data_IF_494910487002
#
_entry.id   IF_494910487002
#
_cell.length_a   1.000
_cell.length_b   1.000
_cell.length_c   1.000
_cell.angle_alpha   90.00
_cell.angle_beta   90.00
_cell.angle_gamma   90.00
#
_symmetry.space_group_name_H-M   'P 1'
#
loop_
_entity.id
_entity.type
_entity.pdbx_description
1 polymer ?
#
# COMPACT_ATOMS: atom_id res chain seq x y z
N UNK A 1 14.49 54.73 -49.71
CA UNK A 1 14.16 53.91 -48.65
C UNK A 1 12.95 53.92 -48.40
N UNK A 2 12.78 52.51 -48.31
CA UNK A 2 12.17 51.30 -47.92
C UNK A 2 11.76 51.47 -46.44
N UNK A 3 10.44 51.78 -46.29
CA UNK A 3 10.37 51.46 -44.83
C UNK A 3 10.02 49.85 -44.23
N UNK A 4 10.61 49.17 -43.16
CA UNK A 4 10.55 47.86 -43.24
C UNK A 4 8.86 48.15 -42.72
N UNK A 5 8.17 46.65 -43.30
CA UNK A 5 6.91 46.64 -42.80
C UNK A 5 6.56 46.13 -41.53
N UNK A 6 5.96 46.13 -40.24
CA UNK A 6 5.95 45.61 -39.25
C UNK A 6 5.83 44.21 -39.40
N UNK A 7 6.81 43.08 -38.68
CA UNK A 7 6.27 41.61 -38.35
C UNK A 7 5.60 41.42 -37.68
N UNK A 8 4.30 40.42 -38.17
CA UNK A 8 2.96 40.11 -37.48
C UNK A 8 3.80 39.30 -36.44
N UNK A 9 3.39 40.09 -35.00
CA UNK A 9 3.76 38.90 -33.70
C UNK A 9 2.68 38.02 -33.91
N UNK A 10 3.07 36.38 -33.73
CA UNK A 10 2.83 35.29 -33.81
C UNK A 10 2.00 35.76 -32.78
N UNK A 11 0.74 35.18 -32.44
CA UNK A 11 -0.22 35.04 -31.46
C UNK A 11 -0.19 33.35 -30.99
N UNK A 12 0.66 33.11 -29.72
CA UNK A 12 0.60 31.87 -29.21
C UNK A 12 -0.34 31.90 -28.53
N UNK A 13 -1.44 30.81 -28.60
CA UNK A 13 -2.45 30.34 -27.63
C UNK A 13 -1.48 29.05 -27.40
N UNK A 14 -1.91 29.13 -25.45
CA UNK A 14 -1.38 27.61 -25.14
C UNK A 14 -2.48 27.46 -24.02
N UNK A 15 -2.95 26.03 -24.22
CA UNK A 15 -3.67 25.19 -23.26
C UNK A 15 -2.69 24.30 -22.61
N UNK A 16 -3.22 24.39 -21.11
CA UNK A 16 -2.35 23.49 -20.05
C UNK A 16 -3.13 22.11 -19.68
N UNK A 17 -2.98 21.06 -19.99
CA UNK A 17 -3.08 19.80 -19.79
C UNK A 17 -2.40 19.62 -18.91
N UNK A 18 -3.53 18.28 -17.75
CA UNK A 18 -2.29 17.58 -16.88
C UNK A 18 -2.50 15.83 -17.40
N UNK A 19 -1.83 15.23 -17.24
CA UNK A 19 -1.44 13.33 -17.21
C UNK A 19 -2.89 13.35 -16.41
N UNK A 20 -3.89 12.64 -17.45
CA UNK A 20 -4.60 11.80 -16.54
C UNK A 20 -3.84 10.36 -16.35
N UNK A 21 -4.28 9.61 -15.35
CA UNK A 21 -3.90 8.22 -14.61
C UNK A 21 -4.83 7.58 -15.07
N UNK A 22 -5.10 6.02 -15.69
CA UNK A 22 -6.42 5.25 -15.38
C UNK A 22 -6.01 4.20 -14.81
N UNK A 23 -7.26 3.54 -13.44
CA UNK A 23 -6.96 2.57 -12.53
C UNK A 23 -5.63 1.20 -13.21
N UNK A 24 -6.65 1.19 -14.08
CA UNK A 24 -5.78 -0.27 -14.56
C UNK A 24 -3.39 0.24 -14.39
N UNK A 25 -3.54 0.91 -14.21
CA UNK A 25 -1.60 1.15 -13.90
C UNK A 25 -1.55 0.47 -12.79
N UNK A 26 -2.43 0.20 -11.86
CA UNK A 26 -1.99 -0.53 -10.68
C UNK A 26 -1.83 -2.00 -10.81
N UNK A 27 -2.42 -2.62 -11.95
CA UNK A 27 -2.11 -3.96 -12.02
C UNK A 27 -0.77 -3.53 -13.27
N UNK A 28 -0.41 -3.24 -14.30
CA UNK A 28 0.71 -2.92 -14.83
C UNK A 28 1.84 -2.93 -14.26
N UNK A 29 1.62 -1.65 -12.80
CA UNK A 29 2.70 -1.91 -11.56
C UNK A 29 3.02 -3.00 -11.33
N UNK A 30 1.58 -3.95 -10.49
CA UNK A 30 1.86 -5.44 -9.79
C UNK A 30 2.76 -6.16 -10.37
N UNK A 31 2.32 -6.32 -11.96
CA UNK A 31 2.92 -7.09 -12.98
C UNK A 31 4.52 -7.31 -12.87
N UNK A 32 5.05 -6.03 -13.25
CA UNK A 32 6.11 -5.63 -13.95
C UNK A 32 6.84 -5.65 -12.70
N UNK A 33 6.27 -5.12 -11.48
CA UNK A 33 7.59 -5.46 -10.25
C UNK A 33 7.37 -7.01 -9.88
N UNK A 34 6.37 -7.20 -9.49
CA UNK A 34 6.33 -8.60 -8.70
C UNK A 34 6.34 -9.97 -9.85
N UNK A 35 6.83 -10.84 -10.13
CA UNK A 35 7.17 -11.30 -10.86
C UNK A 35 5.86 -12.96 -10.71
N UNK A 36 5.23 -13.15 -9.18
CA UNK A 36 4.72 -14.29 -8.76
C UNK A 36 4.55 -14.21 -7.74
N UNK A 37 3.51 -15.34 -7.09
CA UNK A 37 3.04 -14.92 -5.98
C UNK A 37 3.93 -15.60 -4.86
N UNK A 38 5.24 -15.89 -5.20
CA UNK A 38 6.15 -16.18 -3.96
C UNK A 38 6.48 -15.16 -3.73
N UNK A 39 7.28 -14.50 -4.76
CA UNK A 39 7.86 -12.96 -5.03
C UNK A 39 6.77 -12.24 -4.22
N UNK A 40 5.35 -12.15 -4.42
CA UNK A 40 4.69 -11.77 -3.41
C UNK A 40 4.83 -11.60 -1.93
N UNK A 41 4.73 -12.79 -1.51
CA UNK A 41 4.71 -13.47 0.25
C UNK A 41 6.22 -12.66 0.50
N UNK A 42 7.25 -12.43 -0.20
CA UNK A 42 8.45 -12.48 0.26
C UNK A 42 8.44 -11.00 0.50
N UNK A 43 7.93 -9.81 -0.33
CA UNK A 43 8.17 -8.62 -0.49
C UNK A 43 6.78 -8.16 0.77
N UNK A 44 5.95 -9.16 1.12
CA UNK A 44 4.71 -9.07 2.47
C UNK A 44 5.45 -9.28 3.66
N UNK A 45 6.22 -10.55 3.80
CA UNK A 45 7.42 -10.77 4.86
C UNK A 45 8.70 -9.58 5.36
N UNK A 46 8.66 -8.66 4.43
CA UNK A 46 10.15 -7.78 4.51
C UNK A 46 9.51 -6.65 4.85
N UNK A 47 7.83 -6.88 4.74
CA UNK A 47 7.51 -5.54 5.16
C UNK A 47 7.05 -5.82 6.81
N UNK A 48 6.65 -6.79 7.13
CA UNK A 48 6.73 -7.01 8.66
C UNK A 48 8.04 -7.35 8.96
N UNK A 49 9.33 -7.40 8.59
CA UNK A 49 10.81 -7.12 8.99
C UNK A 49 10.75 -5.99 9.50
N UNK A 50 10.40 -5.05 7.82
CA UNK A 50 10.55 -3.39 8.67
C UNK A 50 10.00 -3.25 9.37
N UNK A 51 8.74 -3.47 10.16
CA UNK A 51 8.32 -3.28 11.01
C UNK A 51 8.20 -3.76 12.28
N UNK A 52 9.55 -3.97 12.44
CA UNK A 52 10.15 -4.50 13.09
C UNK A 52 8.95 -5.83 14.05
N UNK A 53 8.25 -6.71 13.34
CA UNK A 53 8.18 -7.89 13.92
C UNK A 53 9.19 -9.15 14.31
N UNK A 54 8.29 -9.71 15.46
CA UNK A 54 9.31 -10.94 16.01
C UNK A 54 8.85 -12.00 15.15
N UNK A 55 7.30 -12.42 14.66
CA UNK A 55 6.83 -13.60 13.83
C UNK A 55 6.07 -12.86 12.72
N UNK A 56 6.10 -13.81 11.68
CA UNK A 56 4.74 -13.70 10.92
C UNK A 56 4.37 -14.87 10.76
N UNK A 57 3.13 -14.84 10.73
CA UNK A 57 1.84 -15.94 10.58
C UNK A 57 1.29 -16.14 9.16
N UNK A 58 1.53 -17.15 8.24
CA UNK A 58 1.13 -17.02 7.28
C UNK A 58 0.01 -17.99 7.26
N UNK A 59 -1.07 -18.02 7.28
CA UNK A 59 -2.30 -18.96 6.33
C UNK A 59 -2.86 -19.40 5.30
N UNK A 60 -3.26 -20.17 4.53
CA UNK A 60 -3.70 -20.65 3.46
C UNK A 60 -4.71 -21.38 3.61
N UNK A 61 -6.02 -21.17 3.33
CA UNK A 61 -6.96 -22.21 3.13
C UNK A 61 -7.99 -21.85 1.70
N UNK A 62 -7.84 -23.01 1.06
CA UNK A 62 -8.71 -23.06 0.16
C UNK A 62 -10.09 -23.83 0.49
N UNK A 63 -10.80 -23.76 1.35
CA UNK A 63 -12.18 -24.18 1.41
C UNK A 63 -12.81 -23.30 2.53
N UNK A 64 -12.23 -22.70 3.45
CA UNK A 64 -13.02 -21.41 4.78
C UNK A 64 -12.85 -20.21 4.26
N UNK A 65 -13.79 -19.73 5.17
CA UNK A 65 -14.37 -18.24 4.73
C UNK A 65 -13.20 -17.40 5.42
N UNK A 66 -12.70 -16.15 5.04
CA UNK A 66 -12.08 -15.37 5.61
C UNK A 66 -12.14 -14.87 7.12
N UNK A 67 -11.84 -15.40 7.66
CA UNK A 67 -11.97 -14.93 9.77
C UNK A 67 -11.68 -13.25 9.68
N UNK A 68 -12.55 -13.14 10.71
CA UNK A 68 -12.20 -11.33 11.15
C UNK A 68 -12.96 -10.21 9.28
N UNK A 69 -13.31 -10.71 7.69
CA UNK A 69 -13.30 -10.36 7.17
C UNK A 69 -14.73 -9.68 7.11
N UNK A 70 -14.79 -8.00 7.18
CA UNK A 70 -15.98 -7.58 7.10
C UNK A 70 -16.73 -7.11 5.35
N UNK A 71 -15.53 -7.13 4.44
CA UNK A 71 -16.39 -6.41 2.96
C UNK A 71 -16.58 -7.90 2.06
N UNK A 72 -15.70 -8.91 2.70
CA UNK A 72 -15.79 -10.14 2.00
C UNK A 72 -15.51 -11.65 2.70
N UNK A 73 -16.41 -11.94 3.84
CA UNK A 73 -16.58 -12.91 4.24
C UNK A 73 -17.66 -13.67 3.62
N UNK A 74 -18.18 -13.82 2.64
CA UNK A 74 -18.69 -14.90 1.96
C UNK A 74 -17.51 -15.44 0.35
N UNK A 75 -16.31 -14.93 0.55
CA UNK A 75 -15.40 -15.52 -0.33
C UNK A 75 -14.95 -17.19 0.57
N UNK A 76 -15.14 -17.83 -0.69
CA UNK A 76 -14.22 -19.06 -0.39
C UNK A 76 -12.90 -19.37 -0.61
N UNK A 77 -12.13 -19.58 0.28
CA UNK A 77 -10.63 -20.05 0.02
C UNK A 77 -10.01 -18.37 0.42
N UNK A 78 -8.87 -18.45 1.15
CA UNK A 78 -7.77 -17.20 1.57
C UNK A 78 -6.80 -17.60 1.87
N UNK A 79 -5.78 -16.06 1.75
CA UNK A 79 -4.33 -16.17 1.79
C UNK A 79 -4.45 -15.34 3.33
N UNK A 80 -3.83 -15.36 4.46
CA UNK A 80 -3.66 -14.73 5.43
C UNK A 80 -2.07 -14.47 6.64
N UNK A 81 -1.86 -13.08 5.90
CA UNK A 81 -0.53 -13.14 6.81
C UNK A 81 -0.32 -11.68 7.94
N UNK A 82 0.14 -12.16 8.85
CA UNK A 82 -0.42 -11.26 10.11
C UNK A 82 1.57 -11.41 10.93
N UNK A 83 1.46 -10.36 11.06
CA UNK A 83 2.28 -9.20 11.91
C UNK A 83 2.21 -9.07 13.36
N UNK A 84 3.46 -9.10 14.51
CA UNK A 84 2.89 -8.61 15.70
C UNK A 84 4.13 -6.94 15.91
N UNK A 85 4.36 -6.67 14.37
CA UNK A 85 5.64 -5.65 13.86
C UNK A 85 4.48 -3.98 14.82
N UNK A 86 4.87 -3.26 14.69
CA UNK A 86 4.26 -2.06 15.42
C UNK A 86 3.15 -1.54 14.83
N UNK A 87 2.22 -2.28 14.12
CA UNK A 87 1.31 -1.81 13.01
C UNK A 87 1.42 -0.37 12.71
N UNK A 88 0.60 0.50 11.74
CA UNK A 88 0.59 1.30 11.22
C UNK A 88 -0.47 2.71 11.97
N UNK A 89 -0.41 3.69 12.23
CA UNK A 89 -1.20 4.79 12.57
C UNK A 89 -2.09 5.44 11.15
N UNK A 90 -3.35 5.97 11.11
CA UNK A 90 -4.32 6.03 9.92
C UNK A 90 -2.95 6.88 9.00
N UNK A 91 -2.11 8.32 9.55
CA UNK A 91 -1.53 8.86 8.81
C UNK A 91 -0.69 7.53 7.91
N UNK A 92 -0.19 6.18 8.74
CA UNK A 92 0.63 6.05 8.05
C UNK A 92 -0.02 5.04 6.89
N UNK A 93 -0.85 4.46 7.34
CA UNK A 93 -1.75 3.97 6.42
C UNK A 93 -2.08 4.74 5.07
N UNK A 94 -2.80 5.90 5.26
CA UNK A 94 -2.99 7.14 4.26
C UNK A 94 -1.82 7.37 3.33
N UNK A 95 -0.62 7.77 3.61
CA UNK A 95 0.52 8.57 3.14
C UNK A 95 1.74 7.47 3.01
N UNK A 96 1.63 5.98 3.84
CA UNK A 96 2.84 5.19 3.39
C UNK A 96 2.06 4.00 2.54
N UNK A 97 0.67 3.68 3.02
CA UNK A 97 0.40 2.32 2.36
C UNK A 97 -0.39 2.74 1.51
N UNK A 98 -1.37 3.82 1.43
CA UNK A 98 -2.43 3.98 0.28
C UNK A 98 -1.57 4.88 -0.96
N UNK A 99 -0.60 5.38 -0.54
CA UNK A 99 0.15 5.93 -1.91
C UNK A 99 1.09 5.71 -2.12
N UNK A 100 1.14 5.68 -3.46
CA UNK A 100 2.18 4.92 -4.62
C UNK A 100 3.13 5.31 -4.38
N UNK A 101 3.93 5.17 -4.60
CA UNK A 101 6.10 5.43 -5.32
C UNK A 101 5.96 6.80 -4.26
N UNK A 102 5.33 6.82 -2.92
CA UNK A 102 5.99 7.57 -1.92
C UNK A 102 7.09 7.45 -1.28
N UNK A 103 8.52 8.10 -1.36
CA UNK A 103 9.37 7.76 -0.80
C UNK A 103 10.21 8.40 0.32
N UNK A 104 9.20 8.14 1.28
CA UNK A 104 9.22 8.14 3.08
C UNK A 104 10.41 7.54 2.94
N UNK A 105 10.35 6.00 2.51
CA UNK A 105 11.45 5.24 2.64
C UNK A 105 13.09 5.38 2.45
N UNK A 106 12.90 6.70 1.31
CA UNK A 106 13.68 7.20 0.75
C UNK A 106 14.69 8.27 1.81
N UNK A 107 14.01 8.82 2.23
CA UNK A 107 14.40 9.74 3.09
C UNK A 107 15.19 9.41 4.01
N UNK A 108 14.44 8.59 5.02
CA UNK A 108 14.27 7.62 6.07
C UNK A 108 15.36 7.08 5.87
N UNK A 109 16.01 6.38 4.43
CA UNK A 109 17.07 5.69 4.35
C UNK A 109 18.22 6.53 4.26
N UNK A 110 18.14 7.64 3.87
CA UNK A 110 19.35 8.55 3.74
C UNK A 110 19.75 8.65 5.75
N UNK A 111 18.73 9.37 6.18
CA UNK A 111 18.94 9.91 7.56
C UNK A 111 19.19 8.67 8.57
N UNK A 112 18.94 7.54 8.20
CA UNK A 112 19.30 6.22 9.06
C UNK A 112 20.65 5.98 8.69
N UNK A 113 20.79 5.98 7.35
CA UNK A 113 22.54 5.64 6.97
C UNK A 113 24.29 6.59 8.10
N UNK A 114 23.75 7.44 8.29
CA UNK A 114 24.13 7.87 9.21
C UNK A 114 23.84 7.67 10.60
N UNK A 115 22.62 7.29 11.44
CA UNK A 115 22.61 6.73 12.66
C UNK A 115 22.58 5.45 12.94
N UNK A 116 22.94 4.44 11.86
CA UNK A 116 22.63 3.04 11.76
C UNK A 116 24.02 2.68 12.75
N UNK A 117 25.09 3.96 12.46
CA UNK A 117 26.30 3.43 13.64
C UNK A 117 26.25 3.51 14.82
N UNK A 118 25.03 3.51 15.15
CA UNK A 118 25.06 3.58 16.82
C UNK A 118 23.93 3.19 17.23
N UNK A 119 22.84 2.74 17.30
CA UNK A 119 21.86 2.22 17.53
C UNK A 119 21.51 0.79 17.47
N UNK A 120 21.83 -0.04 16.17
CA UNK A 120 21.85 -1.52 16.43
C UNK A 120 20.23 -1.78 15.22
N UNK A 121 19.25 -0.76 15.04
CA UNK A 121 18.10 -0.76 14.51
C UNK A 121 18.22 -1.92 13.10
N UNK A 122 17.32 -2.94 12.85
CA UNK A 122 17.17 -3.50 11.76
C UNK A 122 17.09 -2.66 10.04
N UNK A 123 18.45 -2.80 9.53
CA UNK A 123 18.39 -2.22 8.03
C UNK A 123 17.14 -2.91 7.47
N UNK A 124 16.36 -1.68 6.90
CA UNK A 124 15.48 -2.10 6.23
C UNK A 124 15.58 -2.76 4.72
N UNK A 125 14.46 -3.68 4.43
CA UNK A 125 15.02 -4.46 3.42
C UNK A 125 14.26 -4.30 1.95
N UNK A 126 12.79 -3.39 2.16
CA UNK A 126 12.12 -2.63 1.29
C UNK A 126 12.74 -2.04 0.45
N UNK A 127 12.51 -1.53 -0.86
CA UNK A 127 13.01 -0.38 -1.54
C UNK A 127 12.49 0.55 -2.19
N UNK A 128 11.44 -0.45 -2.90
CA UNK A 128 10.59 0.79 -3.30
C UNK A 128 9.12 1.07 -3.36
N UNK A 129 8.46 0.93 -1.84
CA UNK A 129 7.05 1.02 -1.52
C UNK A 129 6.30 0.46 -2.37
N UNK A 130 6.32 -0.43 -2.96
CA UNK A 130 5.50 -1.09 -4.35
C UNK A 130 5.02 -2.23 -4.32
N UNK A 131 5.94 -3.12 -2.88
CA UNK A 131 5.69 -4.87 -2.52
C UNK A 131 4.07 -4.95 -2.02
N UNK A 132 3.71 -4.19 -1.55
CA UNK A 132 1.94 -4.04 -1.02
C UNK A 132 1.35 -4.21 -2.58
N UNK A 133 1.56 -3.61 -3.87
CA UNK A 133 0.72 -4.00 -4.66
C UNK A 133 0.67 -5.38 -5.29
N UNK A 134 2.03 -6.52 -4.58
CA UNK A 134 2.15 -7.71 -5.04
C UNK A 134 0.68 -8.55 -4.27
N UNK A 135 0.02 -7.92 -3.37
CA UNK A 135 -1.05 -8.23 -2.23
C UNK A 135 -2.44 -8.88 -4.04
N UNK A 136 -2.01 -8.55 -4.83
CA UNK A 136 -2.94 -8.68 -6.03
C UNK A 136 -2.75 -9.73 -6.91
N UNK A 137 -1.57 -10.49 -6.70
CA UNK A 137 -0.90 -11.93 -7.19
C UNK A 137 -1.58 -12.73 -6.18
N UNK A 138 -1.87 -12.51 -5.08
CA UNK A 138 -2.84 -13.32 -4.39
C UNK A 138 -4.08 -13.78 -4.07
N UNK A 139 -4.71 -12.82 -4.35
CA UNK A 139 -6.59 -12.76 -4.50
C UNK A 139 -7.02 -11.56 -5.31
N UNK A 140 -8.01 -12.01 -5.56
CA UNK A 140 -8.89 -10.91 -6.13
C UNK A 140 -9.59 -9.49 -5.43
N UNK A 141 -9.66 -9.63 -4.20
CA UNK A 141 -9.92 -8.80 -2.95
C UNK A 141 -8.47 -9.00 -1.56
N UNK A 142 -8.47 -7.90 -0.96
CA UNK A 142 -7.36 -7.67 -0.03
C UNK A 142 -8.30 -6.53 1.50
N UNK A 143 -8.47 -7.17 2.03
CA UNK A 143 -8.73 -6.81 3.91
C UNK A 143 -7.24 -6.40 4.63
N UNK A 144 -7.24 -4.92 4.91
CA UNK A 144 -5.91 -4.91 5.56
C UNK A 144 -6.58 -4.51 6.88
N UNK A 145 -5.79 -5.27 8.43
CA UNK A 145 -6.01 -4.84 9.70
C UNK A 145 -4.96 -4.47 10.06
N UNK A 146 -4.48 -3.27 11.07
CA UNK A 146 -3.53 -2.77 11.65
C UNK A 146 -3.53 -1.91 12.88
N UNK A 147 -3.05 -2.40 13.88
CA UNK A 147 -3.03 -1.62 14.94
C UNK A 147 -1.94 -0.89 15.36
N UNK A 148 -1.58 -0.01 16.02
CA UNK A 148 -0.29 0.60 16.34
C UNK A 148 0.03 0.40 17.63
N UNK A 149 1.15 -0.21 18.23
CA UNK A 149 1.40 -0.36 19.52
C UNK A 149 0.90 0.66 20.39
N UNK A 150 0.37 0.26 21.55
CA UNK A 150 -0.01 1.22 22.48
C UNK A 150 -1.75 1.87 22.09
N UNK A 151 -1.92 1.62 20.91
CA UNK A 151 -3.08 2.35 20.45
C UNK A 151 -4.91 1.58 20.99
N UNK A 152 -5.49 2.24 21.32
CA UNK A 152 -7.16 2.08 21.45
C UNK A 152 -7.90 1.73 20.29
N UNK A 153 -7.02 2.17 19.05
CA UNK A 153 -8.15 1.67 17.62
C UNK A 153 -7.20 0.84 17.37
N UNK A 154 -8.06 0.47 15.87
CA UNK A 154 -7.26 -0.45 15.12
C UNK A 154 -8.10 -0.13 13.58
N UNK A 155 -7.23 -0.63 12.39
CA UNK A 155 -7.40 0.24 11.23
C UNK A 155 -7.58 -0.65 10.42
N UNK A 156 -8.81 -0.40 8.94
CA UNK A 156 -9.29 -1.46 8.43
C UNK A 156 -9.12 -0.45 7.07
N UNK A 157 -8.85 -1.50 6.21
CA UNK A 157 -8.78 -0.54 4.98
C UNK A 157 -9.47 -2.49 3.86
N UNK A 158 -10.37 -2.10 3.00
CA UNK A 158 -10.66 -3.60 2.17
C UNK A 158 -10.55 -2.54 0.67
N UNK A 159 -10.48 -3.84 -0.15
CA UNK A 159 -10.14 -3.33 -1.80
C UNK A 159 -10.34 -4.52 -2.48
N UNK A 160 -11.44 -4.54 -3.53
CA UNK A 160 -11.96 -5.03 -4.63
C UNK A 160 -10.88 -4.93 -5.66
N UNK A 161 -9.94 -5.57 -6.01
CA UNK A 161 -8.94 -5.48 -6.91
C UNK A 161 -9.51 -4.85 -8.46
N UNK A 162 -10.54 -5.73 -8.95
CA UNK A 162 -11.88 -5.28 -10.02
C UNK A 162 -11.91 -3.94 -10.00
N UNK A 163 -11.92 -3.11 -8.83
CA UNK A 163 -12.78 -2.04 -9.16
C UNK A 163 -11.48 -1.06 -9.77
N UNK A 164 -10.50 -1.43 -10.06
CA UNK A 164 -9.33 -0.98 -11.04
C UNK A 164 -9.25 -1.56 -12.09
N UNK A 165 -9.96 -2.38 -12.40
CA UNK A 165 -10.28 -2.93 -13.86
C UNK A 165 -10.83 -1.81 -14.73
N UNK A 166 -12.17 -1.66 -13.86
CA UNK A 166 -12.93 -0.82 -15.35
C UNK A 166 -12.22 0.80 -15.03
N UNK A 167 -12.62 1.34 -16.58
CA UNK A 167 -11.81 1.93 -17.31
C UNK A 167 -11.71 3.66 -16.64
N UNK A 168 -11.66 3.76 -15.27
CA UNK A 168 -12.31 4.73 -14.27
C UNK A 168 -10.89 5.55 -13.95
N UNK A 169 -10.42 6.96 -14.26
CA UNK A 169 -9.53 7.52 -13.58
C UNK A 169 -9.16 7.07 -12.04
N UNK A 170 -7.70 6.99 -11.71
CA UNK A 170 -7.34 5.94 -10.44
C UNK A 170 -7.93 7.18 -9.51
N UNK A 171 -7.80 8.81 -9.70
CA UNK A 171 -8.38 9.38 -8.63
C UNK A 171 -9.89 9.81 -8.12
N UNK A 172 -10.63 8.74 -8.73
CA UNK A 172 -12.14 8.12 -9.43
C UNK A 172 -12.27 6.91 -8.15
N UNK A 173 -11.34 6.18 -8.26
CA UNK A 173 -11.16 4.98 -7.13
C UNK A 173 -11.16 5.08 -5.70
N UNK A 174 -12.45 4.97 -5.15
CA UNK A 174 -11.97 5.38 -3.64
C UNK A 174 -11.96 4.55 -2.78
N UNK A 175 -11.18 4.16 -1.81
CA UNK A 175 -10.71 3.55 -0.68
C UNK A 175 -11.41 3.78 0.62
N UNK A 176 -11.95 3.26 1.47
CA UNK A 176 -12.31 3.29 2.72
C UNK A 176 -11.47 2.98 3.67
N UNK A 177 -11.04 3.67 4.73
CA UNK A 177 -10.37 3.43 5.86
C UNK A 177 -11.34 3.53 6.90
N UNK A 178 -11.30 2.99 7.66
CA UNK A 178 -12.16 2.90 8.63
C UNK A 178 -11.14 2.65 10.28
N UNK A 179 -11.57 3.60 11.44
CA UNK A 179 -11.15 3.33 12.66
C UNK A 179 -12.30 2.69 13.56
N UNK A 180 -11.67 1.42 14.11
CA UNK A 180 -12.18 0.28 14.88
C UNK A 180 -12.12 0.34 16.41
N UNK A 181 -13.27 0.92 17.16
CA UNK A 181 -12.74 0.37 18.44
C UNK A 181 -13.97 0.31 19.63
N UNK A 182 -13.94 -0.94 20.40
CA UNK A 182 -12.81 -1.35 20.59
C UNK A 182 -12.11 -2.32 19.46
N UNK A 183 -10.81 -2.69 19.52
CA UNK A 183 -10.16 -3.46 18.47
C UNK A 183 -10.54 -5.05 18.17
N UNK A 184 -11.02 -5.37 17.10
CA UNK A 184 -11.61 -6.75 16.86
C UNK A 184 -10.96 -8.05 16.87
N UNK A 185 -9.35 -7.65 15.49
CA UNK A 185 -8.57 -8.62 15.34
C UNK A 185 -7.68 -8.56 16.39
N UNK A 186 -6.57 -7.65 16.70
CA UNK A 186 -5.48 -7.67 17.83
C UNK A 186 -6.41 -6.74 19.14
N UNK A 187 -7.01 -7.57 19.73
CA UNK A 187 -7.28 -7.75 20.71
C UNK A 187 -6.54 -7.41 21.90
N UNK A 188 -6.91 -6.59 22.82
CA UNK A 188 -5.79 -6.77 24.52
C UNK A 188 -5.00 -6.03 23.91
N UNK A 189 -3.51 -6.25 24.31
CA UNK A 189 -2.27 -5.90 23.83
C UNK A 189 -1.99 -5.63 22.95
N UNK A 190 -2.36 -7.11 22.38
CA UNK A 190 -1.64 -7.76 20.49
C UNK A 190 -1.58 -6.17 20.09
N UNK A 191 -0.82 -5.86 18.66
CA UNK A 191 -0.69 -5.27 18.04
C UNK A 191 -0.10 -5.38 16.65
N UNK A 192 0.08 -5.10 15.66
CA UNK A 192 0.79 -5.48 14.44
C UNK A 192 0.13 -4.79 12.97
N UNK A 193 0.30 -5.67 12.15
CA UNK A 193 -0.59 -6.06 10.46
C UNK A 193 -1.33 -7.30 9.87
N UNK A 194 -2.51 -7.25 9.41
CA UNK A 194 -2.98 -8.48 8.55
C UNK A 194 -3.72 -8.10 7.53
N UNK A 195 -3.00 -8.89 6.91
CA UNK A 195 -3.60 -9.05 4.94
C UNK A 195 -4.34 -10.53 5.05
N UNK A 196 -5.59 -10.43 4.36
CA UNK A 196 -6.38 -11.05 3.90
C UNK A 196 -6.80 -11.24 2.92
#
# INVERSE_FOLDING_TARGET
>A
MLNPTPSATQRVEADEHSFEIYSSVIFQLGERLISDEIQALIELIKNAYDANATYVNIVVSTTDTPPFSRKFADCVGYVSIEDDGEGMTKERVRDGWLTISNSIKKQSKQNQRQEESETGQRTPLGDKGLGRLGAQRLGSNLEMWTRPHGSEEEYHVAIAWRDFAEKELLSQVKIRLESVAPPMVFTGTKHGTRLI
#
